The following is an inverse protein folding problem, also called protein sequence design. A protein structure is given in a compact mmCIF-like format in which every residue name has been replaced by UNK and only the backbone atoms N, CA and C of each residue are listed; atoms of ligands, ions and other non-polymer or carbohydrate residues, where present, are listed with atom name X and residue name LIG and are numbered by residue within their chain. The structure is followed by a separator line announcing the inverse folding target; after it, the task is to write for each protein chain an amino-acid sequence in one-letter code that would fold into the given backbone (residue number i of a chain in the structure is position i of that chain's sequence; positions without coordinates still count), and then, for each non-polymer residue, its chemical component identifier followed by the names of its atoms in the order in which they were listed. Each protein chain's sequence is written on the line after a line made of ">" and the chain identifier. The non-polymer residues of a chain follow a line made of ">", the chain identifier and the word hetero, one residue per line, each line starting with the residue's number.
data_IF_971675579696
#
_entry.id   IF_971675579696
#
_cell.length_a   1.000
_cell.length_b   1.000
_cell.length_c   1.000
_cell.angle_alpha   90.00
_cell.angle_beta   90.00
_cell.angle_gamma   90.00
#
_symmetry.space_group_name_H-M   'P 1'
#
loop_
_entity.id
_entity.type
_entity.pdbx_description
1 polymer ?
#
# COMPACT_ATOMS: atom_id res chain seq x y z
N UNK A 1 28.78 -9.14 -73.18
CA UNK A 1 29.29 -9.66 -72.62
C UNK A 1 29.38 -8.43 -71.14
N UNK A 2 29.81 -8.81 -69.96
CA UNK A 2 29.96 -8.11 -68.77
C UNK A 2 28.41 -7.52 -68.22
N UNK A 3 27.68 -7.80 -67.17
CA UNK A 3 27.59 -8.52 -65.76
C UNK A 3 27.91 -6.93 -65.35
N UNK A 4 27.12 -6.63 -64.00
CA UNK A 4 26.50 -7.14 -62.73
C UNK A 4 25.94 -5.99 -62.20
N UNK A 5 24.99 -6.40 -60.82
CA UNK A 5 24.76 -5.78 -59.63
C UNK A 5 24.06 -4.21 -59.90
N UNK A 6 23.39 -4.23 -58.66
CA UNK A 6 22.34 -4.53 -58.09
C UNK A 6 21.87 -3.17 -57.12
N UNK A 7 20.76 -3.84 -56.69
CA UNK A 7 20.08 -3.00 -54.99
C UNK A 7 18.96 -1.65 -55.70
N UNK A 8 17.80 -1.26 -55.34
CA UNK A 8 17.08 -1.92 -54.25
C UNK A 8 16.52 -0.91 -53.47
N UNK A 9 15.46 -0.05 -53.63
CA UNK A 9 14.85 0.83 -52.69
C UNK A 9 13.03 0.04 -52.09
N UNK A 10 13.44 -1.02 -51.02
CA UNK A 10 12.24 -1.03 -50.09
C UNK A 10 11.90 0.59 -49.20
N UNK A 11 10.82 1.03 -49.52
CA UNK A 11 10.49 2.09 -48.45
C UNK A 11 9.49 1.15 -47.28
N UNK A 12 10.57 1.32 -45.75
CA UNK A 12 10.19 1.24 -44.88
C UNK A 12 9.89 2.83 -44.42
N UNK A 13 8.53 2.27 -43.76
CA UNK A 13 7.59 3.84 -43.47
C UNK A 13 8.16 3.41 -41.42
N UNK A 14 9.10 4.08 -40.91
CA UNK A 14 9.30 3.79 -39.58
C UNK A 14 8.10 4.71 -39.23
N UNK A 15 7.26 4.31 -38.41
CA UNK A 15 6.20 5.04 -37.63
C UNK A 15 6.89 5.33 -36.23
N UNK A 16 7.89 6.36 -36.13
CA UNK A 16 8.26 6.74 -34.56
C UNK A 16 6.90 6.94 -34.26
N UNK A 17 6.64 6.46 -33.14
CA UNK A 17 5.64 6.92 -31.90
C UNK A 17 6.59 7.41 -30.55
N UNK A 18 6.89 8.57 -30.96
CA UNK A 18 7.44 9.31 -30.12
C UNK A 18 6.60 9.36 -28.74
N UNK A 19 6.24 8.89 -27.93
CA UNK A 19 5.25 9.03 -26.45
C UNK A 19 5.88 10.71 -26.21
N UNK A 20 4.41 11.29 -26.36
CA UNK A 20 4.10 12.58 -25.73
C UNK A 20 4.49 12.53 -24.24
N UNK A 21 5.97 12.24 -24.04
CA UNK A 21 5.80 13.08 -22.66
C UNK A 21 5.20 13.82 -22.64
N UNK A 22 3.58 14.15 -22.10
CA UNK A 22 3.29 15.36 -21.54
C UNK A 22 3.86 16.17 -20.15
N UNK A 23 5.12 16.79 -20.47
CA UNK A 23 5.66 17.94 -19.82
C UNK A 23 4.60 19.36 -19.71
N UNK A 24 2.68 18.77 -19.34
CA UNK A 24 2.18 19.62 -18.92
C UNK A 24 2.69 20.69 -17.69
N UNK A 25 2.86 21.74 -17.49
CA UNK A 25 3.32 21.95 -16.12
C UNK A 25 1.97 22.93 -16.38
N UNK A 26 0.47 22.62 -15.92
CA UNK A 26 -0.58 22.67 -15.14
C UNK A 26 -0.08 22.74 -13.62
N UNK A 27 0.09 23.90 -13.12
CA UNK A 27 0.94 24.15 -11.85
C UNK A 27 -0.81 24.15 -11.33
N UNK A 28 -1.60 22.95 -10.94
CA UNK A 28 -2.62 23.03 -10.21
C UNK A 28 -2.14 23.33 -8.78
N UNK A 29 -1.78 24.51 -8.26
CA UNK A 29 -1.52 24.83 -6.58
C UNK A 29 -2.68 23.78 -6.14
N UNK A 30 -2.29 22.81 -5.22
CA UNK A 30 -2.74 21.62 -4.54
C UNK A 30 -3.49 22.79 -3.51
N UNK A 31 -4.97 22.64 -2.89
CA UNK A 31 -5.82 23.63 -2.14
C UNK A 31 -6.79 22.56 -1.74
N UNK A 32 -7.65 22.91 -0.36
CA UNK A 32 -8.84 22.33 -0.12
C UNK A 32 -9.73 22.33 -0.80
N UNK A 33 -10.34 21.50 -1.54
CA UNK A 33 -11.67 22.08 -2.40
C UNK A 33 -13.03 22.05 -1.22
N UNK A 34 -13.19 20.93 -0.17
CA UNK A 34 -14.44 20.78 0.43
C UNK A 34 -13.82 20.01 1.79
N UNK A 35 -14.62 20.16 2.59
CA UNK A 35 -14.87 19.03 3.74
C UNK A 35 -16.22 18.61 3.83
N UNK A 36 -16.20 17.28 3.62
CA UNK A 36 -17.19 16.17 3.27
C UNK A 36 -17.30 15.45 4.75
N UNK A 37 -18.61 16.11 5.76
CA UNK A 37 -18.58 15.36 7.32
C UNK A 37 -18.76 13.99 6.76
N UNK A 38 -18.46 13.16 7.33
CA UNK A 38 -18.30 11.67 7.87
C UNK A 38 -19.37 11.47 8.18
N UNK A 39 -20.46 10.63 8.32
CA UNK A 39 -22.05 10.75 8.55
C UNK A 39 -21.69 9.18 10.06
N UNK A 40 -21.97 10.03 11.11
CA UNK A 40 -22.08 8.75 12.60
C UNK A 40 -20.18 9.53 13.26
N UNK A 41 -19.51 10.22 12.36
CA UNK A 41 -18.88 10.89 13.95
C UNK A 41 -18.74 12.06 14.40
N UNK A 42 -18.78 12.00 15.49
CA UNK A 42 -19.76 13.32 16.51
C UNK A 42 -18.91 13.38 17.55
N UNK A 43 -18.81 14.28 18.65
CA UNK A 43 -18.11 14.44 19.52
C UNK A 43 -18.00 13.01 20.13
N UNK A 44 -16.90 12.70 20.87
CA UNK A 44 -16.64 11.59 22.16
C UNK A 44 -16.67 9.73 20.94
N UNK A 45 -16.77 10.11 19.76
CA UNK A 45 -16.38 8.69 18.74
C UNK A 45 -14.90 9.17 18.21
N UNK A 46 -13.76 8.35 18.34
CA UNK A 46 -12.96 8.37 17.55
C UNK A 46 -13.03 7.85 16.00
N UNK A 47 -12.80 8.52 15.38
CA UNK A 47 -13.30 8.61 13.44
C UNK A 47 -12.22 7.30 13.43
N UNK A 48 -12.30 5.77 13.34
CA UNK A 48 -11.27 5.07 13.27
C UNK A 48 -11.33 4.31 11.52
N UNK A 49 -10.42 4.51 10.65
CA UNK A 49 -10.54 4.38 8.86
C UNK A 49 -8.96 4.00 8.96
N UNK A 50 -8.36 3.15 7.36
CA UNK A 50 -7.03 3.10 7.68
C UNK A 50 -6.88 3.16 5.97
N UNK A 51 -7.19 2.02 4.98
CA UNK A 51 -6.64 2.59 3.40
C UNK A 51 -7.79 3.15 2.48
N UNK A 52 -7.59 4.05 1.50
CA UNK A 52 -8.45 4.37 0.55
C UNK A 52 -7.84 3.86 -0.93
N UNK A 53 -8.68 4.17 -1.50
CA UNK A 53 -8.67 3.97 -2.81
C UNK A 53 -9.32 4.84 -4.32
N UNK A 54 -8.69 5.35 -5.20
CA UNK A 54 -9.31 5.94 -6.36
C UNK A 54 -10.17 5.36 -7.42
N UNK A 55 -11.55 4.96 -7.75
CA UNK A 55 -12.16 4.29 -8.82
C UNK A 55 -12.02 5.33 -9.76
N UNK A 56 -11.23 6.01 -10.15
CA UNK A 56 -11.09 6.93 -11.32
C UNK A 56 -11.86 6.32 -12.75
N UNK A 57 -12.44 5.53 -13.29
CA UNK A 57 -13.27 5.09 -14.11
C UNK A 57 -14.53 5.23 -13.73
N UNK A 58 -14.77 5.22 -11.90
CA UNK A 58 -16.20 5.50 -11.42
C UNK A 58 -16.24 7.04 -11.25
N UNK A 59 -15.44 7.46 -11.26
CA UNK A 59 -15.15 8.98 -9.95
C UNK A 59 -15.62 8.56 -8.87
N UNK A 60 -15.14 7.77 -8.23
CA UNK A 60 -15.76 7.11 -6.92
C UNK A 60 -14.20 6.95 -5.97
N UNK A 61 -13.81 7.58 -4.28
CA UNK A 61 -13.22 7.27 -3.75
C UNK A 61 -13.86 6.09 -3.02
N UNK A 62 -13.52 5.22 -2.55
CA UNK A 62 -13.82 4.05 -1.62
C UNK A 62 -12.88 3.91 0.25
N UNK A 63 -13.34 4.39 0.81
CA UNK A 63 -11.89 3.77 2.17
C UNK A 63 -13.03 2.86 3.16
N UNK A 64 -12.24 2.74 3.93
CA UNK A 64 -12.51 1.79 5.19
C UNK A 64 -12.97 2.50 6.26
N UNK A 65 -14.03 1.75 6.69
CA UNK A 65 -14.48 2.56 8.19
C UNK A 65 -15.39 1.92 9.06
N UNK A 66 -14.14 1.42 9.98
CA UNK A 66 -14.76 0.72 11.52
C UNK A 66 -15.68 1.19 12.10
N UNK A 67 -16.16 2.45 12.75
CA UNK A 67 -16.92 3.18 13.10
C UNK A 67 -18.23 2.33 12.51
N UNK A 68 -18.38 2.39 11.26
CA UNK A 68 -19.90 1.87 10.23
C UNK A 68 -19.69 0.61 9.77
N UNK A 69 -18.62 -0.27 10.49
CA UNK A 69 -18.76 -1.91 9.72
C UNK A 69 -18.75 -1.74 8.66
N UNK A 70 -17.79 -0.93 7.65
CA UNK A 70 -18.47 -0.80 5.96
C UNK A 70 -17.10 -0.34 5.26
N UNK A 71 -17.41 -0.28 4.08
CA UNK A 71 -16.73 0.13 3.23
C UNK A 71 -17.41 1.84 2.67
N UNK A 72 -16.85 3.11 3.13
CA UNK A 72 -17.92 4.30 2.75
C UNK A 72 -17.28 4.86 1.22
N UNK A 73 -17.88 5.72 0.58
CA UNK A 73 -17.91 5.93 -0.90
C UNK A 73 -18.39 7.30 -0.77
N UNK A 74 -17.47 8.00 -1.38
CA UNK A 74 -17.33 9.48 -1.86
C UNK A 74 -17.30 9.44 -3.32
N UNK A 75 -18.58 10.06 -4.32
CA UNK A 75 -18.62 11.02 -5.02
C UNK A 75 -17.20 11.95 -5.76
N UNK A 76 -16.72 11.86 -6.32
CA UNK A 76 -15.62 12.92 -6.41
C UNK A 76 -16.47 13.97 -7.54
N UNK A 77 -17.49 13.97 -8.32
CA UNK A 77 -17.82 15.08 -9.18
C UNK A 77 -18.30 15.98 -8.29
N UNK A 78 -19.41 15.60 -7.76
CA UNK A 78 -19.89 16.49 -6.63
C UNK A 78 -19.65 16.87 -5.11
N UNK A 79 -18.51 15.73 -4.95
CA UNK A 79 -17.64 15.88 -3.54
C UNK A 79 -18.75 15.84 -2.54
N UNK A 80 -19.32 14.56 -2.44
CA UNK A 80 -20.47 14.25 -1.47
C UNK A 80 -20.32 12.90 -0.99
N UNK A 81 -20.47 12.84 0.00
CA UNK A 81 -20.69 11.07 0.82
C UNK A 81 -21.58 10.39 0.10
N UNK A 82 -21.71 9.13 -0.70
CA UNK A 82 -22.84 8.53 -1.42
C UNK A 82 -23.28 7.71 -0.97
N UNK A 83 -22.47 6.45 0.10
CA UNK A 83 -23.01 5.35 0.49
C UNK A 83 -22.41 4.83 1.57
N UNK A 84 -22.70 3.90 2.02
CA UNK A 84 -22.13 2.75 2.90
C UNK A 84 -22.05 1.59 2.14
N UNK A 85 -20.56 0.78 2.31
CA UNK A 85 -20.92 -0.51 1.66
C UNK A 85 -21.30 -1.25 2.61
N UNK A 86 -21.95 -2.23 3.20
CA UNK A 86 -21.78 -3.31 4.46
C UNK A 86 -21.95 -4.29 3.87
N UNK A 87 -21.63 -5.59 5.34
CA UNK A 87 -21.25 -7.03 4.46
C UNK A 87 -20.30 -8.00 5.80
N UNK A 88 -20.56 -7.55 7.01
CA UNK A 88 -20.78 -8.38 8.51
C UNK A 88 -18.74 -8.09 8.56
N UNK A 89 -18.64 -7.02 7.79
CA UNK A 89 -17.51 -6.30 8.41
C UNK A 89 -17.39 -6.21 10.13
N UNK A 90 -15.69 -6.56 10.32
CA UNK A 90 -15.85 -6.70 12.13
C UNK A 90 -16.28 -5.03 13.01
N UNK A 91 -15.92 -4.04 12.45
CA UNK A 91 -16.07 -2.69 12.85
C UNK A 91 -14.92 -2.94 14.44
N UNK A 92 -14.80 -1.72 15.09
CA UNK A 92 -14.00 -1.69 16.16
C UNK A 92 -14.57 -2.72 17.58
N UNK A 93 -13.57 -3.50 17.92
CA UNK A 93 -13.89 -4.13 18.61
C UNK A 93 -14.02 -3.90 20.06
N UNK A 94 -13.85 -2.22 20.52
CA UNK A 94 -14.62 -1.99 21.53
C UNK A 94 -16.13 -1.22 20.98
N UNK A 95 -16.77 -1.38 20.12
CA UNK A 95 -18.08 -0.78 19.81
C UNK A 95 -17.64 0.60 18.74
N UNK A 96 -19.09 1.11 18.11
CA UNK A 96 -19.06 1.87 17.11
C UNK A 96 -18.47 3.41 17.37
N UNK A 97 -17.99 3.97 18.80
CA UNK A 97 -17.41 5.00 19.23
C UNK A 97 -15.74 4.70 18.66
N UNK A 98 -15.52 3.84 18.92
CA UNK A 98 -13.91 3.19 18.46
C UNK A 98 -12.93 3.71 19.79
N UNK A 99 -13.48 4.14 20.78
CA UNK A 99 -12.51 4.66 21.62
C UNK A 99 -12.10 3.35 22.46
N UNK A 100 -10.33 3.47 22.24
CA UNK A 100 -9.46 2.61 23.07
C UNK A 100 -9.71 1.14 22.19
N UNK A 101 -10.40 1.63 20.94
CA UNK A 101 -10.11 0.23 19.78
C UNK A 101 -8.88 -0.13 19.94
N UNK A 102 -8.55 -1.40 19.64
CA UNK A 102 -7.22 -2.70 19.36
C UNK A 102 -7.34 -2.49 17.94
N UNK A 103 -5.94 -1.70 17.31
CA UNK A 103 -5.77 -1.66 15.38
C UNK A 103 -5.81 -3.36 15.49
N UNK A 104 -5.08 -4.27 16.15
CA UNK A 104 -5.26 -5.49 15.47
C UNK A 104 -6.63 -6.33 15.59
N UNK A 105 -7.69 -5.96 16.24
CA UNK A 105 -8.65 -6.36 16.43
C UNK A 105 -9.71 -6.47 15.83
N UNK A 106 -9.71 -4.87 15.15
CA UNK A 106 -10.55 -4.16 14.32
C UNK A 106 -10.19 -3.83 13.20
N UNK A 107 -11.43 -3.91 12.15
CA UNK A 107 -11.40 -3.86 10.71
C UNK A 107 -12.73 -3.40 10.25
N UNK A 108 -12.98 -2.94 8.78
CA UNK A 108 -12.15 -2.63 7.68
C UNK A 108 -10.86 -1.97 7.48
N UNK A 109 -9.33 -2.90 6.96
CA UNK A 109 -8.67 -1.98 6.97
C UNK A 109 -7.89 -1.82 5.78
N UNK A 110 -7.06 -2.63 5.15
CA UNK A 110 -6.26 -2.63 3.79
C UNK A 110 -7.99 -2.56 2.93
N UNK A 111 -7.65 -1.78 1.71
CA UNK A 111 -8.85 -2.02 0.46
C UNK A 111 -7.76 -2.22 -0.81
N UNK A 112 -8.40 -2.06 -1.85
CA UNK A 112 -7.43 -2.71 -2.97
C UNK A 112 -8.36 -2.75 -4.11
N UNK A 113 -8.60 -1.87 -5.02
CA UNK A 113 -9.37 -2.44 -6.16
C UNK A 113 -8.38 -2.71 -7.19
N UNK A 114 -9.13 -3.75 -7.18
CA UNK A 114 -8.64 -4.83 -8.41
C UNK A 114 -9.06 -4.57 -10.03
N UNK A 115 -8.20 -3.97 -10.67
CA UNK A 115 -8.03 -3.16 -11.85
C UNK A 115 -8.12 -4.07 -12.82
N UNK A 116 -9.16 -3.35 -14.07
CA UNK A 116 -9.82 -4.66 -15.22
C UNK A 116 -11.27 -5.92 -14.38
N UNK A 117 -11.61 -5.70 -13.38
CA UNK A 117 -12.77 -6.42 -12.40
C UNK A 117 -13.64 -5.33 -11.92
N UNK A 118 -14.84 -5.69 -11.55
CA UNK A 118 -15.64 -4.84 -10.42
C UNK A 118 -15.32 -5.01 -8.95
N UNK A 119 -14.20 -5.66 -8.97
CA UNK A 119 -14.03 -5.90 -7.36
C UNK A 119 -13.05 -5.44 -6.54
N UNK A 120 -13.31 -4.96 -5.58
CA UNK A 120 -12.50 -4.13 -4.15
C UNK A 120 -12.38 -5.83 -3.15
N UNK A 121 -11.28 -5.77 -3.30
CA UNK A 121 -10.88 -6.54 -2.00
C UNK A 121 -10.55 -5.83 -0.59
N UNK A 122 -10.97 -6.00 0.25
CA UNK A 122 -11.07 -5.53 1.52
C UNK A 122 -10.47 -6.35 2.78
N UNK A 123 -9.27 -6.04 3.82
CA UNK A 123 -9.02 -6.73 4.69
C UNK A 123 -9.81 -6.39 5.56
N UNK A 124 -10.19 -7.29 6.41
CA UNK A 124 -10.66 -7.91 7.76
C UNK A 124 -10.66 -8.39 9.28
N UNK A 125 -11.06 -8.35 9.80
CA UNK A 125 -10.54 -8.95 11.37
C UNK A 125 -11.36 -11.49 10.19
N UNK A 126 -9.94 -12.08 10.56
CA UNK A 126 -9.60 -12.90 10.34
C UNK A 126 -10.27 -12.95 8.45
N UNK A 127 -10.18 -12.10 7.92
CA UNK A 127 -10.74 -12.85 6.67
C UNK A 127 -10.36 -11.36 5.42
N UNK A 128 -10.50 -11.52 3.97
CA UNK A 128 -10.17 -10.76 3.65
C UNK A 128 -11.66 -10.54 2.47
N UNK A 129 -12.65 -9.67 2.44
CA UNK A 129 -13.62 -9.16 2.02
C UNK A 129 -13.47 -9.22 0.40
N UNK A 130 -14.22 -9.49 -0.15
CA UNK A 130 -14.50 -9.44 -1.80
C UNK A 130 -16.10 -8.10 -1.64
N UNK A 131 -15.92 -6.87 -2.25
CA UNK A 131 -17.11 -6.17 -2.65
C UNK A 131 -17.46 -6.08 -4.43
N UNK A 132 -18.12 -6.35 -5.21
CA UNK A 132 -18.57 -5.94 -6.21
C UNK A 132 -19.52 -4.42 -6.45
N UNK A 133 -18.44 -3.91 -7.36
CA UNK A 133 -19.09 -2.29 -7.49
C UNK A 133 -20.12 -2.13 -8.67
N UNK A 134 -20.67 -3.60 -9.14
CA UNK A 134 -22.18 -3.54 -9.51
C UNK A 134 -23.19 -3.43 -9.14
N UNK A 135 -23.01 -3.92 -7.99
CA UNK A 135 -23.73 -4.43 -7.25
C UNK A 135 -23.78 -3.35 -5.69
N UNK A 136 -22.83 -2.84 -5.73
CA UNK A 136 -21.72 -2.60 -4.36
C UNK A 136 -22.45 -3.18 -2.61
N UNK A 137 -21.93 -4.54 -3.01
CA UNK A 137 -22.07 -5.87 -2.15
C UNK A 137 -20.87 -6.37 -1.63
N UNK A 138 -21.12 -7.30 -0.64
CA UNK A 138 -19.69 -8.01 -0.33
C UNK A 138 -20.37 -9.15 -0.91
N UNK A 139 -19.91 -9.96 -1.89
CA UNK A 139 -19.87 -11.24 -2.21
C UNK A 139 -19.29 -12.13 -2.12
N UNK A 140 -18.49 -12.26 -0.97
CA UNK A 140 -17.42 -13.24 -0.78
C UNK A 140 -16.54 -12.78 0.20
N UNK A 141 -16.38 -13.80 1.51
CA UNK A 141 -15.84 -13.37 2.52
C UNK A 141 -14.68 -14.67 2.19
N UNK A 142 -13.56 -14.49 2.54
CA UNK A 142 -12.07 -15.79 1.92
C UNK A 142 -11.78 -15.80 3.72
N UNK A 143 -11.43 -16.65 4.24
CA UNK A 143 -10.65 -16.79 5.89
C UNK A 143 -9.55 -16.99 5.57
N UNK A 144 -9.24 -15.96 6.08
CA UNK A 144 -7.28 -16.17 6.75
C UNK A 144 -7.16 -15.99 8.18
N UNK A 145 -5.64 -16.18 8.96
CA UNK A 145 -5.08 -16.23 10.28
C UNK A 145 -5.83 -17.10 10.81
N UNK A 146 -7.32 -17.90 10.47
CA UNK A 146 -7.59 -19.29 11.26
C UNK A 146 -8.70 -18.23 11.95
N UNK A 147 -8.49 -18.67 13.84
CA UNK A 147 -8.83 -18.11 15.06
C UNK A 147 -8.20 -17.68 15.60
N UNK A 148 -7.01 -16.81 14.83
CA UNK A 148 -6.72 -15.29 15.90
C UNK A 148 -6.94 -14.58 16.16
N UNK A 149 -8.30 -14.21 15.41
CA UNK A 149 -8.85 -12.83 15.72
C UNK A 149 -8.00 -11.52 15.53
N UNK A 150 -7.24 -11.57 14.42
CA UNK A 150 -6.25 -10.50 14.23
C UNK A 150 -6.70 -10.19 12.70
N UNK A 151 -6.49 -8.70 12.41
CA UNK A 151 -6.65 -7.84 10.96
C UNK A 151 -5.83 -8.89 10.28
N UNK A 152 -6.57 -8.72 9.01
CA UNK A 152 -5.36 -8.73 7.74
C UNK A 152 -6.09 -7.46 7.12
N UNK A 153 -4.64 -6.44 7.05
CA UNK A 153 -4.01 -4.83 7.00
C UNK A 153 -3.54 -4.63 5.85
N UNK A 154 -2.64 -4.05 5.22
CA UNK A 154 -2.74 -3.45 3.83
C UNK A 154 -2.31 -4.45 2.85
N UNK A 155 -2.44 -4.15 1.34
CA UNK A 155 -2.63 -5.17 0.36
C UNK A 155 -2.12 -4.53 -0.80
N UNK A 156 -1.96 -5.61 -2.02
CA UNK A 156 -1.62 -4.85 -3.00
C UNK A 156 -1.47 -6.07 -4.33
N UNK A 157 -2.35 -5.67 -5.65
CA UNK A 157 -2.78 -6.31 -6.77
C UNK A 157 -1.36 -6.35 -7.73
N UNK A 158 -0.89 -7.77 -8.48
CA UNK A 158 -0.64 -7.82 -9.11
C UNK A 158 -1.72 -8.18 -10.46
N UNK A 159 -1.23 -7.17 -10.96
CA UNK A 159 -2.06 -6.94 -12.66
C UNK A 159 -1.76 -8.29 -13.61
N UNK A 160 -0.59 -8.83 -13.83
CA UNK A 160 -0.06 -9.18 -14.59
C UNK A 160 -0.25 -11.00 -14.72
N UNK A 161 0.23 -11.53 -13.21
CA UNK A 161 -0.25 -12.92 -12.75
C UNK A 161 -1.77 -13.09 -11.97
N UNK A 162 -2.54 -12.23 -12.23
CA UNK A 162 -3.80 -11.93 -11.40
C UNK A 162 -3.46 -12.62 -9.69
N UNK A 163 -2.85 -11.91 -9.34
CA UNK A 163 -2.68 -12.35 -7.58
C UNK A 163 -2.21 -11.13 -6.82
N UNK A 164 -3.70 -11.24 -5.78
CA UNK A 164 -3.53 -10.35 -4.70
C UNK A 164 -2.98 -10.75 -3.65
N UNK A 165 -2.25 -9.81 -3.23
CA UNK A 165 -1.47 -9.83 -1.73
C UNK A 165 -2.22 -8.94 -0.49
N UNK A 166 -2.16 -9.87 0.63
CA UNK A 166 -2.86 -9.26 1.69
C UNK A 166 -1.90 -9.57 3.25
N UNK A 167 -1.41 -8.55 4.11
CA UNK A 167 -0.64 -8.52 5.18
C UNK A 167 -2.27 -9.39 6.21
N UNK A 168 -1.11 -10.00 7.25
CA UNK A 168 -1.64 -9.99 8.67
C UNK A 168 -0.95 -9.47 9.66
N UNK A 169 -0.59 -8.72 10.06
CA UNK A 169 0.99 -8.00 10.95
C UNK A 169 0.85 -8.59 12.04
N UNK A 170 -0.42 -8.37 13.16
CA UNK A 170 -0.41 -9.02 14.58
C UNK A 170 -0.16 -10.29 14.39
N UNK A 171 0.19 -12.01 13.76
CA UNK A 171 0.01 -12.69 13.50
C UNK A 171 1.48 -13.18 14.17
N UNK A 172 1.97 -14.48 14.38
CA UNK A 172 2.95 -15.13 15.17
C UNK A 172 3.23 -16.30 14.38
N UNK A 173 4.30 -16.16 13.24
CA UNK A 173 4.97 -15.39 12.60
C UNK A 173 3.75 -14.35 11.93
N UNK A 174 4.24 -12.85 11.45
CA UNK A 174 3.45 -12.07 10.77
C UNK A 174 3.92 -12.99 9.42
N UNK A 175 2.43 -13.33 8.23
CA UNK A 175 2.29 -13.49 7.10
C UNK A 175 1.68 -12.79 6.50
N UNK A 176 2.08 -12.97 5.04
CA UNK A 176 1.18 -12.42 3.84
C UNK A 176 -0.01 -13.27 3.35
N UNK A 177 -0.69 -13.14 2.58
CA UNK A 177 -1.27 -14.52 2.12
C UNK A 177 -1.53 -13.81 0.37
N UNK A 178 -1.63 -14.91 -0.11
CA UNK A 178 -1.77 -14.37 -1.82
C UNK A 178 -3.41 -15.35 -2.34
N UNK A 179 -3.84 -14.88 -3.03
CA UNK A 179 -5.09 -15.41 -3.47
C UNK A 179 -5.29 -14.66 -5.25
N UNK A 180 -5.43 -15.85 -6.08
CA UNK A 180 -5.73 -16.16 -7.18
C UNK A 180 -6.56 -14.76 -7.46
N UNK A 181 -6.93 -14.18 -8.09
CA UNK A 181 -7.92 -13.07 -8.48
C UNK A 181 -9.41 -13.92 -9.38
N UNK A 182 -8.89 -14.59 -10.28
CA UNK A 182 -9.92 -15.47 -11.25
C UNK A 182 -10.77 -16.09 -10.93
N UNK A 183 -10.56 -17.12 -9.45
CA UNK A 183 -10.83 -17.95 -8.94
C UNK A 183 -11.31 -17.58 -7.40
N UNK A 184 -10.44 -16.60 -6.82
CA UNK A 184 -10.40 -15.92 -5.54
C UNK A 184 -10.56 -17.01 -4.65
N UNK A 185 -9.58 -17.36 -4.70
CA UNK A 185 -8.94 -18.74 -3.70
C UNK A 185 -7.27 -18.22 -3.30
N UNK A 186 -7.45 -18.59 -2.03
CA UNK A 186 -5.54 -18.79 -1.85
C UNK A 186 -4.77 -19.80 -2.72
N UNK A 187 -3.85 -19.29 -2.94
CA UNK A 187 -2.82 -19.86 -3.81
C UNK A 187 -0.91 -20.16 -2.91
N UNK A 188 -1.56 -18.98 -1.79
CA UNK A 188 -0.02 -19.26 -1.41
C UNK A 188 -0.41 -18.57 0.06
N UNK A 189 0.99 -18.74 1.28
CA UNK A 189 0.69 -17.96 2.31
C UNK A 189 2.40 -18.03 2.90
N UNK A 190 2.60 -16.60 2.85
CA UNK A 190 4.10 -16.25 2.93
C UNK A 190 4.47 -16.06 4.54
N UNK A 191 4.99 -17.01 5.32
CA UNK A 191 5.26 -16.34 6.48
C UNK A 191 7.15 -15.49 6.78
N UNK A 192 6.88 -14.33 7.49
CA UNK A 192 7.98 -13.86 7.58
C UNK A 192 8.66 -13.74 8.56
N UNK A 193 9.47 -15.14 8.24
CA UNK A 193 10.88 -15.54 9.32
C UNK A 193 12.07 -14.34 9.10
N UNK A 194 12.73 -14.72 9.58
CA UNK A 194 14.46 -14.18 8.95
C UNK A 194 14.63 -15.11 8.24
N UNK A 195 15.30 -14.64 7.39
CA UNK A 195 15.41 -15.16 5.93
C UNK A 195 16.67 -16.51 5.87
N UNK A 196 15.93 -17.72 5.93
CA UNK A 196 16.48 -18.90 5.61
C UNK A 196 16.48 -19.27 6.98
N UNK A 197 16.10 -19.51 7.73
CA UNK A 197 15.45 -19.95 9.46
C UNK A 197 14.46 -20.79 8.91
N UNK A 198 13.29 -20.56 7.76
CA UNK A 198 12.37 -21.12 7.86
C UNK A 198 11.32 -21.17 8.66
N UNK A 199 10.33 -22.31 8.91
CA UNK A 199 9.17 -21.59 9.55
C UNK A 199 8.80 -21.51 11.35
N UNK A 200 10.15 -21.96 11.75
CA UNK A 200 10.29 -21.78 13.39
C UNK A 200 11.52 -20.39 13.73
N UNK A 201 11.92 -20.05 12.35
CA UNK A 201 12.42 -19.01 12.98
C UNK A 201 12.10 -17.63 13.77
N UNK A 202 12.92 -16.84 13.88
CA UNK A 202 12.55 -15.16 14.47
C UNK A 202 11.62 -14.53 13.21
N UNK A 203 10.39 -14.08 13.59
CA UNK A 203 9.59 -13.97 13.25
C UNK A 203 9.38 -12.23 13.20
N UNK A 204 9.35 -11.22 11.52
CA UNK A 204 9.26 -10.13 11.37
C UNK A 204 8.47 -9.23 12.77
N UNK A 205 8.69 -7.72 13.06
CA UNK A 205 7.96 -7.13 14.11
C UNK A 205 6.30 -6.83 13.84
N UNK A 206 6.00 -7.06 12.29
CA UNK A 206 5.15 -6.27 11.47
C UNK A 206 5.13 -6.28 9.90
N UNK A 207 3.57 -5.92 9.26
CA UNK A 207 3.85 -5.69 8.05
C UNK A 207 3.09 -4.97 7.43
N UNK A 208 3.25 -4.30 6.69
CA UNK A 208 2.72 -2.82 6.23
C UNK A 208 2.41 -2.56 4.95
N UNK A 209 2.58 -1.57 4.28
CA UNK A 209 2.14 -1.36 2.86
C UNK A 209 2.80 -2.27 1.97
N UNK A 210 2.05 -2.74 1.19
CA UNK A 210 2.95 -3.49 -0.44
C UNK A 210 2.31 -2.62 -1.39
N UNK A 211 3.47 -2.62 -2.52
CA UNK A 211 3.42 -2.87 -4.16
C UNK A 211 3.55 -3.47 -5.13
N UNK A 212 2.80 -4.07 -6.20
CA UNK A 212 3.49 -4.95 -6.90
C UNK A 212 4.52 -3.96 -7.99
N UNK A 213 5.44 -4.68 -8.37
CA UNK A 213 6.25 -3.82 -9.57
C UNK A 213 6.46 -4.31 -10.71
N UNK A 214 5.65 -4.31 -11.61
CA UNK A 214 5.38 -5.24 -12.94
C UNK A 214 6.45 -5.09 -13.87
N UNK A 215 8.05 -4.01 -13.71
CA UNK A 215 8.97 -4.05 -14.13
C UNK A 215 9.95 -5.15 -13.50
N UNK A 216 9.71 -5.63 -12.19
CA UNK A 216 11.14 -6.84 -12.15
C UNK A 216 9.65 -7.77 -11.94
N UNK A 217 8.66 -8.25 -11.83
CA UNK A 217 7.38 -8.86 -11.48
C UNK A 217 7.53 -9.22 -10.32
N UNK A 218 7.68 -8.21 -9.20
CA UNK A 218 7.98 -8.66 -7.52
C UNK A 218 6.89 -8.09 -7.05
N UNK A 219 6.78 -8.33 -5.81
CA UNK A 219 5.99 -7.67 -4.57
C UNK A 219 6.91 -6.96 -3.80
N UNK A 220 6.35 -5.39 -3.35
CA UNK A 220 7.65 -4.93 -2.62
C UNK A 220 6.68 -4.74 -1.10
N UNK A 221 7.42 -4.78 -0.49
CA UNK A 221 6.83 -5.46 0.86
C UNK A 221 7.46 -4.21 2.32
N UNK A 222 6.61 -3.39 2.83
CA UNK A 222 7.08 -2.79 4.08
C UNK A 222 7.27 -4.45 5.09
N UNK A 223 8.37 -4.13 5.57
CA UNK A 223 8.72 -4.86 7.20
C UNK A 223 8.93 -4.27 8.07
N UNK A 224 8.60 -3.92 9.03
CA UNK A 224 8.26 -3.31 10.18
C UNK A 224 9.89 -3.72 11.20
N UNK A 225 10.36 -4.95 11.36
CA UNK A 225 11.81 -5.24 11.15
C UNK A 225 12.02 -6.78 11.05
N UNK A 226 13.04 -6.69 11.32
CA UNK A 226 14.01 -8.57 11.18
C UNK A 226 15.08 -8.51 12.24
N UNK A 227 16.01 -9.54 12.63
CA UNK A 227 16.53 -9.33 13.33
C UNK A 227 18.23 -8.54 12.93
N UNK A 228 18.51 -8.47 11.50
CA UNK A 228 18.90 -7.90 10.90
C UNK A 228 18.24 -6.30 10.63
N UNK A 229 17.46 -5.75 10.76
CA UNK A 229 16.55 -4.32 10.41
C UNK A 229 15.69 -4.55 11.69
N UNK A 230 16.13 -4.01 12.71
CA UNK A 230 14.89 -4.13 13.43
C UNK A 230 14.00 -2.66 13.62
N UNK A 231 13.87 -1.95 12.70
CA UNK A 231 13.40 -0.51 12.39
C UNK A 231 13.38 -0.62 11.25
N UNK A 232 13.01 -0.98 10.32
CA UNK A 232 12.40 -1.43 9.33
C UNK A 232 13.42 -1.93 7.59
N UNK A 233 12.47 -2.79 6.68
CA UNK A 233 13.33 -2.82 5.79
C UNK A 233 12.40 -3.48 4.90
N UNK A 234 12.58 -3.43 2.93
CA UNK A 234 11.43 -3.57 2.41
C UNK A 234 11.87 -4.80 1.49
N UNK A 235 11.20 -5.68 1.76
CA UNK A 235 11.21 -7.29 0.98
C UNK A 235 11.22 -7.47 -0.28
N UNK A 236 11.46 -7.51 -1.37
CA UNK A 236 11.19 -7.62 -2.69
C UNK A 236 11.54 -9.07 -2.92
N UNK A 237 10.19 -10.02 -3.50
CA UNK A 237 9.40 -11.17 -3.40
C UNK A 237 8.80 -11.59 -4.88
N UNK A 238 9.45 -12.32 -5.93
CA UNK A 238 8.88 -12.47 -6.82
C UNK A 238 8.33 -13.32 -7.11
N UNK A 239 6.98 -12.54 -7.72
CA UNK A 239 5.83 -13.16 -8.20
C UNK A 239 5.91 -15.03 -8.67
N UNK A 240 6.85 -15.09 -9.23
CA UNK A 240 7.31 -16.39 -9.57
C UNK A 240 7.57 -17.92 -8.71
N UNK A 241 8.11 -16.69 -7.46
CA UNK A 241 8.19 -17.89 -6.25
C UNK A 241 6.97 -18.32 -5.60
N UNK A 242 5.52 -17.06 -5.09
CA UNK A 242 4.34 -17.27 -5.19
C UNK A 242 3.36 -18.19 -6.03
N UNK A 243 3.95 -17.98 -7.28
CA UNK A 243 3.05 -19.15 -8.07
C UNK A 243 3.11 -20.69 -8.21
N UNK A 244 4.29 -21.11 -6.97
CA UNK A 244 4.22 -22.88 -6.72
C UNK A 244 3.44 -22.93 -5.97
N UNK A 245 2.31 -22.51 -5.42
CA UNK A 245 1.11 -22.19 -5.12
C UNK A 245 -0.04 -22.06 -6.12
N UNK A 246 -1.38 -23.06 -6.48
CA UNK A 246 -2.55 -23.03 -6.97
C UNK A 246 -3.74 -22.74 -6.27
N UNK A 247 -4.60 -22.76 -6.82
CA UNK A 247 -5.76 -22.61 -5.86
C UNK A 247 -6.84 -24.07 -5.68
N UNK A 248 -6.24 -25.51 -6.59
CA UNK A 248 -6.43 -26.71 -5.56
C UNK A 248 -5.19 -27.11 -5.02
N UNK A 249 -3.96 -26.53 -4.64
CA UNK A 249 -2.63 -27.08 -4.16
C UNK A 249 -2.14 -26.18 -3.47
N UNK A 250 -2.53 -25.40 -2.35
CA UNK A 250 -2.47 -23.89 -1.85
C UNK A 250 -0.72 -24.07 -1.14
N UNK A 251 -0.15 -23.40 -0.99
CA UNK A 251 1.32 -23.51 -0.60
C UNK A 251 2.00 -22.83 0.85
N UNK A 252 2.61 -23.29 1.81
CA UNK A 252 3.15 -22.59 2.57
C UNK A 252 4.43 -22.04 2.48
N UNK A 253 5.39 -20.71 2.66
CA UNK A 253 6.46 -20.69 2.39
C UNK A 253 7.01 -19.75 3.45
N UNK A 254 8.14 -19.89 3.24
CA UNK A 254 9.11 -18.77 4.32
C UNK A 254 9.81 -18.08 3.29
N UNK A 255 10.75 -16.82 3.33
CA UNK A 255 11.86 -15.73 2.99
C UNK A 255 12.99 -16.96 2.98
N UNK A 256 13.56 -17.41 1.68
CA UNK A 256 14.71 -17.80 1.40
C UNK A 256 15.71 -17.09 1.64
N UNK A 257 17.39 -17.12 1.89
CA UNK A 257 18.52 -16.51 2.21
C UNK A 257 18.59 -15.41 0.91
N UNK A 258 18.37 -13.99 0.87
CA UNK A 258 18.30 -13.58 -0.89
C UNK A 258 19.59 -14.05 -1.44
N UNK A 259 19.28 -14.17 -2.17
CA UNK A 259 20.45 -14.46 -3.60
C UNK A 259 20.45 -13.89 -5.13
N UNK A 260 21.26 -13.57 -5.87
CA UNK A 260 21.42 -12.81 -7.20
C UNK A 260 20.07 -14.10 -7.74
N UNK A 261 20.37 -15.51 -7.83
CA UNK A 261 19.86 -16.23 -8.54
C UNK A 261 18.17 -16.57 -8.18
N UNK A 262 17.93 -16.22 -7.30
CA UNK A 262 16.17 -16.10 -6.34
C UNK A 262 15.88 -15.10 -6.41
N UNK A 263 16.16 -13.66 -6.94
CA UNK A 263 15.73 -12.82 -7.28
C UNK A 263 15.22 -12.08 -5.57
N UNK A 264 15.38 -12.49 -4.70
CA UNK A 264 14.72 -11.70 -3.28
C UNK A 264 15.93 -11.04 -2.96
N UNK A 265 15.06 -9.80 -2.84
CA UNK A 265 15.79 -8.89 -1.78
C UNK A 265 15.72 -8.01 -0.57
N UNK A 266 16.61 -7.48 -0.07
CA UNK A 266 16.13 -6.93 1.25
C UNK A 266 16.66 -5.36 1.05
N UNK A 267 16.41 -4.53 1.35
CA UNK A 267 16.37 -3.28 1.31
C UNK A 267 16.06 -2.82 2.94
N UNK A 268 17.39 -2.34 3.58
CA UNK A 268 17.14 -2.07 4.97
C UNK A 268 17.44 -0.49 5.07
N UNK A 269 16.03 0.31 5.76
CA UNK A 269 15.59 1.14 5.78
C UNK A 269 16.42 2.36 7.36
N UNK A 270 17.07 1.27 8.04
CA UNK A 270 17.72 2.14 8.87
C UNK A 270 16.71 2.74 10.21
N UNK A 271 16.81 3.98 10.23
CA UNK A 271 15.62 4.31 11.39
C UNK A 271 14.18 5.00 10.49
N UNK A 272 13.64 3.87 9.87
CA UNK A 272 12.02 4.18 9.35
C UNK A 272 10.73 3.95 10.22
N UNK A 273 11.09 2.56 10.65
CA UNK A 273 9.60 2.05 11.21
C UNK A 273 8.53 2.37 9.69
N UNK A 274 8.62 1.38 9.10
CA UNK A 274 8.17 2.00 7.48
C UNK A 274 6.45 1.67 7.91
N UNK A 275 5.65 2.24 7.05
CA UNK A 275 4.14 2.50 7.09
C UNK A 275 3.89 2.27 5.68
N UNK A 276 3.70 2.88 4.81
CA UNK A 276 2.89 3.44 3.57
C UNK A 276 4.20 2.99 2.06
N UNK A 277 4.19 2.32 1.10
CA UNK A 277 5.21 2.54 0.40
C UNK A 277 3.95 2.39 -0.92
N UNK A 278 4.81 3.53 -2.26
CA UNK A 278 4.21 3.33 -3.08
C UNK A 278 4.97 3.77 -4.36
N UNK A 279 5.31 3.02 -5.41
CA UNK A 279 5.74 3.45 -6.63
C UNK A 279 5.62 4.85 -7.28
N UNK A 280 6.97 5.20 -7.41
CA UNK A 280 6.95 6.63 -8.67
C UNK A 280 7.49 6.68 -9.82
N UNK A 281 8.14 7.81 -10.50
CA UNK A 281 8.58 7.88 -11.60
C UNK A 281 10.02 7.08 -12.28
N UNK A 282 10.30 6.77 -12.88
CA UNK A 282 11.52 5.23 -12.86
C UNK A 282 11.42 4.55 -12.05
N UNK A 283 12.60 4.26 -11.40
CA UNK A 283 12.77 2.91 -10.45
C UNK A 283 12.39 3.77 -9.13
N UNK A 284 11.87 5.09 -9.01
CA UNK A 284 11.63 5.35 -7.44
C UNK A 284 10.73 4.40 -6.75
N UNK A 285 10.94 4.20 -5.65
CA UNK A 285 10.05 4.29 -4.32
C UNK A 285 10.12 4.93 -3.69
N UNK A 286 8.73 5.36 -2.93
CA UNK A 286 8.65 5.71 -1.58
C UNK A 286 8.40 5.22 -0.60
N UNK A 287 8.61 5.28 0.67
CA UNK A 287 8.56 4.66 1.90
C UNK A 287 8.33 5.81 2.97
N UNK A 288 6.71 5.64 3.13
CA UNK A 288 6.98 6.68 4.77
C UNK A 288 7.38 5.98 5.94
N UNK A 289 8.21 6.88 6.72
CA UNK A 289 8.74 6.67 7.63
C UNK A 289 7.76 6.83 9.09
N UNK A 290 7.46 6.30 10.03
CA UNK A 290 6.96 6.44 11.08
C UNK A 290 7.33 6.17 12.54
N UNK A 291 8.49 6.55 12.12
CA UNK A 291 9.41 6.95 13.63
C UNK A 291 8.98 6.70 15.15
N UNK A 292 9.25 5.85 15.46
CA UNK A 292 8.50 5.26 16.94
C UNK A 292 8.90 5.72 17.98
N UNK A 293 10.23 6.15 18.30
CA UNK A 293 10.67 6.88 19.42
C UNK A 293 10.74 8.71 19.49
N UNK A 294 10.56 8.75 20.73
CA UNK A 294 10.45 10.18 20.48
C UNK A 294 12.05 11.27 20.55
N UNK A 295 11.65 12.45 19.71
CA UNK A 295 13.07 12.70 19.54
C UNK A 295 13.28 12.36 17.93
N UNK A 296 13.01 11.41 17.08
CA UNK A 296 13.47 10.77 15.93
C UNK A 296 12.57 11.90 14.84
N UNK A 297 13.48 12.21 13.32
CA UNK A 297 13.23 12.86 12.46
C UNK A 297 12.37 12.09 11.90
N UNK A 298 10.78 12.47 11.96
CA UNK A 298 9.56 12.04 10.59
C UNK A 298 10.10 12.03 9.19
N UNK A 299 10.13 11.32 8.30
CA UNK A 299 10.75 11.34 7.10
C UNK A 299 9.83 10.56 5.77
N UNK A 300 10.16 10.48 5.06
CA UNK A 300 10.57 9.68 3.87
C UNK A 300 11.52 9.34 3.17
N UNK A 301 11.71 7.95 2.97
CA UNK A 301 12.54 7.65 2.11
C UNK A 301 12.35 7.48 0.67
N UNK A 302 13.41 7.90 -0.18
CA UNK A 302 12.88 7.67 -1.76
C UNK A 302 14.17 6.70 -2.22
N UNK A 303 13.47 5.55 -2.41
CA UNK A 303 14.80 4.38 -2.54
C UNK A 303 14.94 4.17 -4.08
N UNK A 304 15.70 3.74 -4.73
CA UNK A 304 15.99 2.70 -6.01
C UNK A 304 15.14 1.66 -6.10
N UNK A 305 14.19 1.25 -6.61
CA UNK A 305 13.32 0.09 -6.30
C UNK A 305 14.32 -0.76 -6.55
N UNK A 306 15.65 -1.18 -7.58
CA UNK A 306 15.96 -2.10 -8.70
C UNK A 306 17.31 -2.66 -7.20
N UNK A 307 16.88 -1.66 -6.11
CA UNK A 307 18.90 -1.72 -5.79
C UNK A 307 19.06 -1.63 -4.20
N UNK A 308 17.95 -0.61 -3.95
CA UNK A 308 17.56 -0.31 -2.30
C UNK A 308 18.55 0.91 -2.17
N UNK A 309 19.49 1.73 -3.55
CA UNK A 309 20.09 2.90 -3.36
C UNK A 309 19.12 3.95 -2.52
N UNK A 310 19.14 4.52 -1.53
CA UNK A 310 18.91 5.85 -0.86
C UNK A 310 19.17 7.17 -1.74
N UNK A 311 17.82 7.37 -2.70
CA UNK A 311 17.51 8.75 -3.47
C UNK A 311 17.83 9.85 -2.67
N UNK A 312 16.69 9.87 -1.90
CA UNK A 312 16.76 10.96 -0.98
C UNK A 312 15.99 10.27 0.54
N UNK A 313 15.96 11.48 1.09
CA UNK A 313 15.11 11.51 2.69
C UNK A 313 14.60 13.03 3.18
N UNK A 314 13.50 12.69 2.57
CA UNK A 314 12.40 13.93 2.77
C UNK A 314 11.95 14.32 3.87
N UNK A 315 12.10 15.32 4.41
CA UNK A 315 11.94 15.86 6.42
C UNK A 315 10.72 15.82 6.33
N UNK A 316 9.76 14.94 6.22
CA UNK A 316 8.12 14.74 6.34
C UNK A 316 8.13 13.18 6.07
N UNK A 317 7.43 13.25 7.37
CA UNK A 317 7.02 11.60 7.76
C UNK A 317 5.48 11.37 8.07
N UNK A 318 5.67 10.31 9.16
CA UNK A 318 4.86 10.04 9.99
C UNK A 318 3.54 9.70 9.55
N UNK A 319 2.97 9.49 8.57
CA UNK A 319 1.76 8.97 7.56
C UNK A 319 1.36 7.38 7.86
N UNK A 320 0.45 6.86 7.12
CA UNK A 320 0.33 5.48 6.52
C UNK A 320 0.08 5.33 5.34
N UNK A 321 -0.93 5.67 4.84
CA UNK A 321 -0.87 6.78 2.98
C UNK A 321 -0.24 7.12 2.60
N UNK A 322 0.85 6.95 1.55
CA UNK A 322 1.33 7.11 0.78
C UNK A 322 0.90 6.99 -1.01
N UNK A 323 0.93 7.86 -1.57
CA UNK A 323 -0.05 8.00 -2.92
C UNK A 323 0.88 8.86 -3.70
N UNK A 324 1.68 7.73 -5.06
CA UNK A 324 1.74 8.56 -5.96
C UNK A 324 0.85 9.22 -7.50
N UNK A 325 1.17 10.49 -7.66
CA UNK A 325 0.16 10.78 -8.77
C UNK A 325 0.88 10.93 -9.35
N UNK A 326 0.98 10.22 -11.09
CA UNK A 326 1.29 10.30 -12.48
C UNK A 326 1.38 11.65 -13.27
N UNK A 327 0.13 12.13 -12.82
CA UNK A 327 -0.21 13.61 -13.72
C UNK A 327 0.29 14.54 -13.32
N UNK A 328 0.86 14.54 -12.16
CA UNK A 328 1.83 16.02 -11.23
C UNK A 328 2.81 15.81 -10.88
N UNK A 329 2.76 13.96 -11.10
CA UNK A 329 4.34 13.95 -10.79
C UNK A 329 4.80 14.17 -9.35
N UNK A 330 3.88 14.06 -8.09
CA UNK A 330 3.90 14.12 -7.06
C UNK A 330 3.71 12.89 -6.10
N UNK A 331 4.38 12.77 -4.84
CA UNK A 331 3.85 12.06 -4.13
C UNK A 331 2.81 12.63 -2.78
N UNK A 332 1.91 12.27 -2.35
CA UNK A 332 1.41 12.80 -1.51
C UNK A 332 0.71 12.00 -0.17
N UNK A 333 1.01 12.24 0.25
CA UNK A 333 1.73 11.38 2.47
C UNK A 333 0.53 12.15 3.41
N UNK A 334 -0.50 11.30 3.63
CA UNK A 334 -0.93 11.79 4.72
C UNK A 334 -0.45 11.80 6.03
N UNK A 335 -0.17 12.87 6.33
CA UNK A 335 1.20 12.85 7.57
C UNK A 335 0.97 12.79 9.28
N UNK A 336 0.10 11.43 9.47
CA UNK A 336 -0.85 11.70 10.27
C UNK A 336 -0.19 11.93 11.78
N UNK A 337 0.97 11.60 12.01
CA UNK A 337 1.81 11.60 13.32
C UNK A 337 2.76 13.02 12.68
N UNK A 338 2.72 13.78 11.78
CA UNK A 338 3.21 14.81 11.69
C UNK A 338 3.05 15.67 12.92
N UNK A 339 4.38 16.39 13.33
CA UNK A 339 4.42 17.29 14.57
C UNK A 339 4.83 18.98 13.60
N UNK A 340 5.07 19.72 14.75
CA UNK A 340 5.52 20.93 14.32
C UNK A 340 6.98 20.91 14.13
N UNK A 341 7.33 20.08 15.21
CA UNK A 341 8.87 20.00 14.87
C UNK A 341 9.63 19.29 14.19
N UNK A 342 8.67 18.37 13.51
CA UNK A 342 8.95 17.57 12.44
C UNK A 342 9.54 16.40 13.31
N UNK A 343 9.39 16.24 14.67
CA UNK A 343 9.90 14.99 15.43
C UNK A 343 9.01 14.12 15.77
N UNK A 344 9.39 12.89 15.90
CA UNK A 344 7.95 11.58 16.23
C UNK A 344 8.15 12.22 18.32
N UNK A 345 6.71 12.36 18.38
CA UNK A 345 6.55 12.14 19.36
C UNK A 345 6.31 10.61 20.27
N UNK A 346 6.35 9.79 19.39
CA UNK A 346 6.45 8.21 20.09
C UNK A 346 5.01 7.41 20.11
N UNK A 347 3.80 8.91 19.90
CA UNK A 347 2.77 8.68 19.70
C UNK A 347 2.02 10.16 20.24
N UNK A 348 1.24 10.75 19.25
CA UNK A 348 0.08 11.85 19.01
C UNK A 348 -0.67 11.78 20.65
N UNK A 349 -0.84 12.92 21.51
CA UNK A 349 -1.18 12.82 22.96
C UNK A 349 -1.17 14.10 23.15
N UNK A 350 -2.12 14.44 24.27
CA UNK A 350 -2.68 15.64 24.80
C UNK A 350 -1.36 16.39 25.19
N UNK A 351 -0.35 16.11 25.58
CA UNK A 351 1.10 16.60 26.15
C UNK A 351 1.38 16.94 24.88
N UNK A 352 1.56 15.99 24.02
CA UNK A 352 2.26 15.74 22.65
C UNK A 352 1.66 15.97 21.19
N UNK A 353 0.69 17.16 21.13
CA UNK A 353 -0.25 16.72 19.96
C UNK A 353 0.24 16.79 18.81
N UNK A 354 0.19 15.99 17.92
CA UNK A 354 -0.21 15.88 16.13
C UNK A 354 -0.82 17.18 15.13
N UNK A 355 0.20 17.58 14.19
CA UNK A 355 -0.61 18.28 13.38
C UNK A 355 -0.33 17.66 11.98
N UNK A 356 -1.40 16.77 12.19
CA UNK A 356 -1.58 15.99 11.02
C UNK A 356 -1.74 16.86 9.58
N UNK A 357 -0.48 16.34 8.59
CA UNK A 357 -0.27 17.89 6.92
C UNK A 357 -0.87 16.87 6.34
N UNK A 358 -1.28 17.29 4.94
CA UNK A 358 -0.62 16.41 3.74
C UNK A 358 0.37 16.74 3.23
N UNK A 359 0.94 16.43 2.99
CA UNK A 359 2.33 16.55 2.36
C UNK A 359 2.88 15.74 1.19
N UNK A 360 3.12 17.04 -0.04
CA UNK A 360 3.01 17.31 -1.19
C UNK A 360 4.82 17.17 -1.65
N UNK A 361 5.13 16.11 -2.31
CA UNK A 361 6.49 15.98 -2.60
C UNK A 361 6.75 15.94 -4.49
N UNK A 362 7.81 16.40 -4.75
CA UNK A 362 8.26 16.61 -6.21
C UNK A 362 8.61 15.34 -6.25
N UNK A 363 8.13 14.63 -7.15
CA UNK A 363 8.92 13.46 -7.59
C UNK A 363 10.12 13.10 -8.28
N UNK A 364 10.47 14.62 -9.16
CA UNK A 364 11.58 14.64 -9.75
C UNK A 364 12.95 15.05 -9.20
N UNK A 365 12.66 16.30 -8.20
CA UNK A 365 13.29 16.39 -7.46
C UNK A 365 13.45 16.07 -5.93
N UNK A 366 12.53 15.05 -5.76
CA UNK A 366 12.36 14.45 -4.34
C UNK A 366 12.61 15.52 -3.27
N UNK A 367 12.08 16.36 -3.08
CA UNK A 367 11.94 17.54 -2.14
C UNK A 367 10.43 17.44 -2.07
N UNK A 368 10.26 18.25 -0.71
CA UNK A 368 8.92 18.76 -0.05
C UNK A 368 8.44 19.83 -0.48
N UNK A 369 7.69 20.10 -1.42
CA UNK A 369 6.95 20.72 -1.93
C UNK A 369 6.05 22.12 -1.28
N UNK A 370 4.71 21.23 -0.63
CA UNK A 370 4.05 22.25 0.34
C UNK A 370 3.86 21.25 0.73
N UNK A 371 2.89 21.74 2.28
CA UNK A 371 2.04 21.03 3.53
C UNK A 371 1.20 21.61 2.80
N UNK A 372 -0.46 21.07 2.83
CA UNK A 372 -2.05 21.59 3.50
C UNK A 372 -2.24 20.89 4.73
N UNK A 373 -3.59 21.78 5.13
CA UNK A 373 -3.93 21.49 6.29
C UNK A 373 -3.16 21.95 7.43
N UNK A 374 -2.39 22.49 7.34
CA UNK A 374 -1.14 22.84 8.74
C UNK A 374 -2.18 24.63 9.41
#
# INVERSE_FOLDING_TARGET
>A
MIRYLALGLAFLASVILSGCGGGGSSSITPGLVTVIPVPGVTTGTLFSFDISAVDGAKRRMYYTNRNSQSVDVIDIPTNTFLKRITGGFAGCNTGPTCVGADNDKSGPDGLNLITGTTFIYVGDVNSVKIIDTTTDTVVKTIAIGGASGLRADEGCYDPDHKIFMINSPGESPPFATFIDVNTQKIIATLKFTDPGTGPTGPGSAGLEACVYDHATQTFLNNNDGSTANPRGEVDVIPAAFIMQGTPTVPVVLTLPVPTPANGFKIFPLGICDPTGLDLGPGTDMAVSCRQGNAGEHLTVEILDRTNGTLRATVPIGGGDQIAYDAPTNRYYLAASRWTRSGLSSGGCSAASPCTPVLAIIDAASRTLVQTAFS
#
